data_IF_864829763252
#
_entry.id   IF_864829763252
#
_cell.length_a   1.000
_cell.length_b   1.000
_cell.length_c   1.000
_cell.angle_alpha   90.00
_cell.angle_beta   90.00
_cell.angle_gamma   90.00
#
_symmetry.space_group_name_H-M   'P 1'
#
loop_
_entity.id
_entity.type
_entity.pdbx_description
1 polymer ?
#
# COMPACT_ATOMS: atom_id res chain seq x y z
N UNK A 1 10.23 -14.41 -2.05
CA UNK A 1 9.61 -14.85 -0.99
C UNK A 1 8.31 -15.48 -1.09
N UNK A 2 8.31 -17.03 -0.86
CA UNK A 2 6.57 -17.42 -1.33
C UNK A 2 5.44 -16.51 -0.80
N UNK A 3 5.70 -16.86 0.46
CA UNK A 3 4.86 -15.41 1.38
C UNK A 3 4.52 -13.96 0.55
N UNK A 4 5.17 -13.60 -0.78
CA UNK A 4 4.74 -12.54 -1.36
C UNK A 4 4.11 -12.57 -2.24
N UNK A 5 3.67 -14.39 -2.78
CA UNK A 5 3.17 -14.55 -4.31
C UNK A 5 1.89 -13.73 -4.28
N UNK A 6 1.02 -13.91 -3.66
CA UNK A 6 -0.68 -13.20 -3.34
C UNK A 6 -0.80 -12.05 -3.42
N UNK A 7 0.05 -11.28 -2.96
CA UNK A 7 0.70 -9.47 -2.47
C UNK A 7 1.30 -9.49 -4.42
N UNK A 8 2.16 -9.91 -4.64
CA UNK A 8 2.60 -9.83 -6.44
C UNK A 8 1.27 -10.00 -7.02
N UNK A 9 0.87 -11.00 -7.39
CA UNK A 9 -0.06 -11.50 -8.18
C UNK A 9 -1.19 -10.63 -8.32
N UNK A 10 -2.19 -10.14 -7.16
CA UNK A 10 -3.08 -9.36 -7.19
C UNK A 10 -1.60 -7.40 -7.57
N UNK A 11 -1.07 -7.15 -6.89
CA UNK A 11 -0.50 -5.82 -7.98
C UNK A 11 -0.54 -6.42 -9.38
N UNK A 12 0.41 -7.33 -9.80
CA UNK A 12 0.57 -7.49 -11.28
C UNK A 12 -1.33 -7.25 -12.09
N UNK A 13 -2.70 -7.79 -11.55
CA UNK A 13 -3.71 -7.53 -11.54
C UNK A 13 -4.60 -6.17 -11.20
N UNK A 14 -3.69 -4.95 -10.62
CA UNK A 14 -4.04 -4.26 -10.29
C UNK A 14 -4.09 -2.89 -11.60
N UNK A 15 -4.65 -1.92 -11.21
CA UNK A 15 -4.70 -0.65 -12.20
C UNK A 15 -2.99 0.02 -12.20
N UNK A 16 -2.42 -0.42 -10.73
CA UNK A 16 -1.02 0.19 -10.86
C UNK A 16 0.35 -1.10 -10.93
N UNK A 17 0.05 -1.50 -12.06
CA UNK A 17 0.81 -2.69 -12.42
C UNK A 17 1.82 -2.35 -13.61
N UNK A 18 1.34 -1.08 -14.68
CA UNK A 18 2.43 -0.47 -15.39
C UNK A 18 2.35 0.99 -15.19
N UNK A 19 2.40 1.00 -13.97
CA UNK A 19 2.49 2.83 -13.40
C UNK A 19 3.54 2.63 -12.37
N UNK A 20 3.48 2.05 -11.65
CA UNK A 20 4.04 1.92 -10.08
C UNK A 20 4.83 0.53 -9.70
N UNK A 21 5.80 0.25 -9.63
CA UNK A 21 6.32 -0.56 -8.34
C UNK A 21 6.29 -0.95 -7.16
N UNK A 22 6.38 -2.39 -6.72
CA UNK A 22 6.25 -2.00 -5.20
C UNK A 22 6.95 -1.63 -4.47
N UNK A 23 8.20 -0.78 -4.44
CA UNK A 23 8.61 0.24 -3.83
C UNK A 23 8.18 1.62 -3.92
N UNK A 24 7.50 2.23 -5.20
CA UNK A 24 7.10 3.25 -5.29
C UNK A 24 5.28 3.71 -4.21
N UNK A 25 5.38 2.39 -3.84
CA UNK A 25 4.27 2.42 -3.00
C UNK A 25 4.80 2.10 -1.23
N UNK A 26 5.43 1.33 -0.99
CA UNK A 26 5.92 0.59 0.62
C UNK A 26 7.21 1.50 0.70
N UNK A 27 8.08 1.99 -0.02
CA UNK A 27 8.99 3.16 0.38
C UNK A 27 8.77 3.98 0.53
N UNK A 28 9.83 5.31 1.17
CA UNK A 28 9.43 7.05 1.28
C UNK A 28 10.13 7.04 -0.14
N UNK A 29 10.03 8.52 -0.59
CA UNK A 29 10.26 9.26 -1.97
C UNK A 29 10.90 10.70 -1.34
N UNK A 30 10.72 10.70 -0.11
CA UNK A 30 11.11 11.95 0.05
C UNK A 30 12.78 12.28 0.15
N UNK A 31 13.83 11.39 0.73
CA UNK A 31 15.15 11.27 0.23
C UNK A 31 15.89 9.68 -0.07
N UNK A 32 16.83 9.95 -0.66
CA UNK A 32 17.31 8.44 -0.90
C UNK A 32 17.73 7.68 0.43
N UNK A 33 18.55 8.25 1.47
CA UNK A 33 18.65 8.05 3.02
C UNK A 33 17.44 7.27 3.73
N UNK A 34 16.28 8.20 3.60
CA UNK A 34 14.84 7.64 4.12
C UNK A 34 14.71 5.97 3.55
N UNK A 35 14.82 6.26 2.40
CA UNK A 35 14.23 4.81 1.27
C UNK A 35 15.31 3.75 1.99
N UNK A 36 16.72 4.31 1.77
CA UNK A 36 17.53 2.78 2.34
C UNK A 36 17.43 2.18 3.81
N UNK A 37 17.27 3.50 4.71
CA UNK A 37 16.74 3.11 6.19
C UNK A 37 15.52 2.36 5.99
N UNK A 38 14.38 2.82 5.72
CA UNK A 38 13.17 1.92 5.84
C UNK A 38 12.98 0.01 4.94
N UNK A 39 14.52 0.19 3.31
CA UNK A 39 14.40 -0.50 2.95
C UNK A 39 15.13 -1.93 4.03
N UNK A 40 16.21 -1.20 4.41
CA UNK A 40 17.17 -2.02 5.70
C UNK A 40 16.21 -2.37 6.54
N UNK A 41 15.48 -1.46 7.58
CA UNK A 41 14.85 -1.97 8.95
C UNK A 41 13.49 -2.96 8.35
N UNK A 42 12.93 -2.94 6.84
CA UNK A 42 11.25 -3.37 6.92
C UNK A 42 12.57 -5.15 6.09
N UNK A 43 13.25 -4.99 5.15
CA UNK A 43 14.55 -5.88 4.77
C UNK A 43 14.49 -6.89 6.30
N UNK A 44 14.98 -6.50 7.48
CA UNK A 44 15.55 -7.40 8.40
C UNK A 44 14.43 -8.00 9.26
N UNK A 45 13.20 -7.52 9.07
CA UNK A 45 11.71 -7.40 9.97
C UNK A 45 11.55 -8.75 9.10
N UNK A 46 11.07 -8.66 7.50
CA UNK A 46 11.25 -9.62 6.83
C UNK A 46 12.04 -10.95 6.92
N UNK A 47 12.86 -11.15 6.85
CA UNK A 47 14.06 -11.68 7.05
C UNK A 47 13.97 -12.87 8.52
N UNK A 48 13.66 -11.93 9.86
CA UNK A 48 13.59 -12.53 10.98
C UNK A 48 12.10 -13.15 10.50
N UNK A 49 10.95 -12.82 10.40
CA UNK A 49 9.97 -13.04 10.39
C UNK A 49 9.80 -14.77 9.51
N UNK A 50 10.29 -14.35 8.64
CA UNK A 50 10.59 -15.79 7.58
C UNK A 50 11.46 -16.93 8.11
N UNK A 51 13.01 -16.40 8.79
CA UNK A 51 13.75 -17.13 9.09
C UNK A 51 12.78 -18.14 10.54
N UNK A 52 12.45 -17.71 11.17
CA UNK A 52 11.65 -17.74 12.26
C UNK A 52 10.28 -18.53 12.56
N UNK A 53 9.74 -17.82 11.15
CA UNK A 53 8.33 -18.52 11.00
C UNK A 53 6.89 -17.89 11.52
N UNK A 54 7.24 -16.51 12.11
CA UNK A 54 6.66 -15.84 12.70
C UNK A 54 5.55 -15.46 11.99
N UNK A 55 5.12 -15.54 10.93
CA UNK A 55 3.79 -14.32 10.33
C UNK A 55 3.09 -15.23 10.25
N UNK A 56 1.56 -14.33 10.05
CA UNK A 56 0.38 -14.83 9.91
C UNK A 56 -0.05 -15.34 8.61
N UNK A 57 -1.03 -16.03 8.26
CA UNK A 57 -1.56 -15.69 6.96
C UNK A 57 -2.07 -14.56 6.65
N UNK A 58 -2.19 -13.65 7.19
CA UNK A 58 -3.02 -12.38 7.21
C UNK A 58 -2.00 -11.29 7.76
N UNK A 59 -1.22 -10.70 6.14
CA UNK A 59 -0.14 -9.96 6.43
C UNK A 59 -0.69 -8.72 6.46
N UNK A 60 -0.36 -7.54 7.73
CA UNK A 60 -0.63 -6.18 7.83
C UNK A 60 0.24 -5.44 7.76
N UNK A 61 -0.17 -4.54 7.08
CA UNK A 61 1.05 -3.05 7.15
C UNK A 61 1.21 -2.77 8.65
N UNK A 62 2.38 -2.59 9.20
CA UNK A 62 2.65 -1.69 10.33
C UNK A 62 2.03 -0.12 9.96
N UNK A 63 2.26 0.54 11.23
CA UNK A 63 1.26 2.19 10.91
C UNK A 63 2.38 2.69 10.01
N UNK A 64 3.62 2.28 10.63
CA UNK A 64 4.86 3.22 10.05
C UNK A 64 5.13 2.91 8.58
N UNK A 65 4.45 1.95 7.58
CA UNK A 65 4.59 1.04 6.67
C UNK A 65 3.31 2.16 6.28
N UNK A 66 1.84 2.15 6.69
CA UNK A 66 0.56 2.70 6.22
C UNK A 66 0.92 3.87 6.37
N UNK A 67 1.84 5.01 7.07
CA UNK A 67 1.61 6.38 6.37
C UNK A 67 2.67 6.64 5.10
N UNK A 68 3.61 5.55 5.15
CA UNK A 68 4.60 5.83 3.81
C UNK A 68 3.40 5.65 2.99
N UNK A 69 2.62 4.79 2.53
CA UNK A 69 1.93 4.28 1.52
C UNK A 69 0.93 5.32 1.56
N UNK A 70 0.34 5.74 2.48
CA UNK A 70 -0.51 7.18 2.42
C UNK A 70 -0.19 8.45 2.04
N UNK A 71 1.55 8.56 2.19
CA UNK A 71 2.12 9.72 1.53
C UNK A 71 2.31 9.55 0.12
N UNK A 72 2.77 8.20 -0.25
CA UNK A 72 2.87 7.99 -1.67
C UNK A 72 1.98 8.10 -2.64
N UNK A 73 -0.05 7.45 -1.98
CA UNK A 73 -0.71 7.87 -2.43
C UNK A 73 -1.00 8.92 -2.99
N UNK A 74 -0.45 10.10 -2.06
CA UNK A 74 -0.88 11.54 -2.60
C UNK A 74 0.18 11.78 -3.11
N UNK A 75 1.61 11.72 -2.89
CA UNK A 75 2.32 11.75 -3.82
C UNK A 75 2.33 11.77 -5.54
N UNK A 76 1.35 10.70 -5.79
CA UNK A 76 1.53 10.66 -7.07
C UNK A 76 -0.29 10.69 -7.87
N UNK A 77 -0.99 10.87 -6.69
CA UNK A 77 -2.51 11.49 -6.65
C UNK A 77 -2.90 13.07 -6.53
N UNK A 78 -1.67 14.00 -6.25
CA UNK A 78 -1.78 15.20 -5.52
C UNK A 78 -2.70 16.17 -5.86
N UNK A 79 -2.54 16.43 -7.47
CA UNK A 79 -3.93 17.03 -8.22
C UNK A 79 -4.93 16.64 -7.99
N UNK A 80 -5.29 15.61 -7.94
CA UNK A 80 -6.85 15.05 -7.36
C UNK A 80 -7.53 15.44 -6.21
N UNK A 81 -6.45 15.19 -5.48
CA UNK A 81 -6.70 15.10 -3.79
C UNK A 81 -6.76 16.83 -3.34
N UNK A 82 -5.77 17.65 -4.00
CA UNK A 82 -5.94 19.37 -4.09
C UNK A 82 -7.37 19.40 -4.63
N UNK A 83 -7.93 18.97 -5.99
CA UNK A 83 -9.17 19.76 -6.64
C UNK A 83 -10.59 19.37 -5.61
N UNK A 84 -10.39 17.78 -5.02
CA UNK A 84 -11.07 17.23 -4.28
C UNK A 84 -11.01 17.90 -3.30
N UNK A 85 -10.39 18.41 -2.27
CA UNK A 85 -10.35 19.21 -1.31
C UNK A 85 -10.74 20.70 -1.44
N UNK A 86 -10.82 21.38 -2.93
CA UNK A 86 -11.03 22.75 -3.42
C UNK A 86 -12.69 22.55 -3.26
N UNK A 87 -13.08 21.51 -4.05
CA UNK A 87 -14.18 21.45 -4.36
C UNK A 87 -15.42 20.92 -3.33
N UNK A 88 -14.31 20.47 -2.23
CA UNK A 88 -14.98 19.90 -0.80
C UNK A 88 -15.63 21.48 0.03
N UNK A 89 -14.37 22.51 -0.27
CA UNK A 89 -14.53 23.56 0.52
C UNK A 89 -16.15 24.51 -0.28
N UNK A 90 -15.76 24.69 -1.79
CA UNK A 90 -16.92 25.26 -2.06
C UNK A 90 -18.34 24.87 -2.46
N UNK A 91 -18.67 23.40 -2.11
CA UNK A 91 -19.82 22.97 -2.26
C UNK A 91 -20.14 22.10 -1.25
N UNK A 92 -19.76 22.77 0.20
CA UNK A 92 -20.20 21.80 1.14
C UNK A 92 -21.09 22.42 1.55
N UNK A 93 -22.15 21.72 1.39
CA UNK A 93 -23.83 21.85 1.94
C UNK A 93 -24.24 21.72 3.15
N UNK A 94 -23.57 20.79 3.99
CA UNK A 94 -24.11 20.33 5.40
C UNK A 94 -22.26 20.42 6.01
N UNK A 95 -22.60 20.36 7.32
CA UNK A 95 -21.01 19.73 7.99
C UNK A 95 -21.15 18.19 7.60
N UNK A 96 -19.80 17.65 7.52
CA UNK A 96 -19.22 16.66 6.79
C UNK A 96 -19.19 15.39 8.09
N UNK A 97 -20.20 14.54 7.81
CA UNK A 97 -20.61 13.22 8.68
C UNK A 97 -18.74 12.51 8.51
N UNK A 98 -18.30 12.57 7.47
CA UNK A 98 -17.24 11.77 7.21
C UNK A 98 -15.90 12.18 7.97
N UNK A 99 -15.30 11.43 8.66
CA UNK A 99 -14.05 11.70 9.73
C UNK A 99 -13.21 12.09 8.13
N UNK A 100 -12.08 13.05 8.57
CA UNK A 100 -10.78 13.30 8.34
C UNK A 100 -9.98 12.47 8.08
N UNK A 101 -8.90 12.43 7.69
CA UNK A 101 -7.65 11.70 8.00
C UNK A 101 -8.07 10.23 7.49
N UNK A 102 -8.55 9.78 7.02
CA UNK A 102 -9.26 8.68 6.39
C UNK A 102 -8.34 7.97 5.57
N UNK A 103 -7.46 6.35 5.67
CA UNK A 103 -6.29 5.98 4.47
C UNK A 103 -6.89 6.00 3.13
N UNK A 104 -6.77 6.27 1.90
CA UNK A 104 -6.84 6.47 0.73
C UNK A 104 -7.58 4.98 0.52
N UNK A 105 -7.06 3.68 0.81
CA UNK A 105 -7.28 2.55 0.74
C UNK A 105 -8.76 1.96 1.71
N UNK A 106 -9.33 2.78 2.71
CA UNK A 106 -10.53 2.91 3.55
C UNK A 106 -11.86 2.70 2.66
N UNK A 107 -11.72 3.74 1.33
CA UNK A 107 -12.82 3.83 0.52
C UNK A 107 -12.17 3.09 -0.73
N UNK A 108 -11.07 3.01 -1.01
CA UNK A 108 -9.90 2.71 -2.30
C UNK A 108 -9.84 1.18 -2.46
N UNK A 109 -10.66 0.32 -1.25
CA UNK A 109 -9.77 -0.99 -1.08
C UNK A 109 -10.28 -2.36 -2.04
N UNK A 110 -10.02 -1.69 -3.48
CA UNK A 110 -9.13 -2.77 -4.29
C UNK A 110 -7.93 -2.19 -5.10
N UNK A 111 -7.59 -0.57 -4.57
CA UNK A 111 -6.17 -0.51 -4.91
C UNK A 111 -4.72 -1.27 -4.34
N UNK A 112 -3.97 -2.00 -4.44
CA UNK A 112 -3.12 -3.32 -4.51
C UNK A 112 -3.53 -3.84 -3.67
N UNK A 113 -3.53 -5.39 -3.88
CA UNK A 113 -4.14 -6.46 -3.10
C UNK A 113 -5.57 -6.48 -2.28
N UNK A 114 -6.21 -5.84 -2.86
CA UNK A 114 -7.88 -6.08 -2.77
C UNK A 114 -8.21 -6.20 -1.17
N UNK A 115 -9.16 -6.41 -0.61
CA UNK A 115 -10.13 -7.21 0.77
C UNK A 115 -9.49 -8.55 1.43
N UNK A 116 -8.96 -9.20 -0.03
CA UNK A 116 -8.60 -10.76 0.38
C UNK A 116 -7.52 -10.72 0.68
N UNK A 117 -6.76 -10.62 1.69
CA UNK A 117 -5.09 -10.24 1.94
C UNK A 117 -4.67 -11.54 2.54
N UNK A 118 -5.13 -13.04 1.92
CA UNK A 118 -4.90 -13.79 2.46
C UNK A 118 -3.78 -14.86 1.76
N UNK A 119 -2.38 -15.44 2.26
CA UNK A 119 -1.24 -16.15 1.50
C UNK A 119 -1.91 -17.35 0.85
N UNK A 120 -2.91 -17.58 0.99
CA UNK A 120 -3.87 -18.73 0.27
C UNK A 120 -4.49 -18.96 -0.50
N UNK A 121 -5.11 -17.05 -1.15
CA UNK A 121 -6.07 -17.00 -1.93
C UNK A 121 -5.46 -16.93 -3.23
N UNK A 122 -4.04 -17.24 -3.39
CA UNK A 122 -3.62 -16.89 -5.17
C UNK A 122 -2.63 -17.69 -4.94
N UNK A 123 -1.97 -18.84 -4.47
CA UNK A 123 -0.85 -19.09 -4.22
C UNK A 123 0.27 -19.81 -5.14
N UNK A 124 -1.05 -20.31 -6.03
CA UNK A 124 -0.54 -20.91 -7.47
C UNK A 124 -0.68 -20.10 -8.56
N UNK A 125 -1.35 -19.20 -8.62
CA UNK A 125 -1.14 -17.95 -9.64
C UNK A 125 -0.21 -17.21 -10.36
N UNK A 126 0.71 -17.53 -10.18
CA UNK A 126 2.14 -17.17 -10.93
C UNK A 126 2.59 -18.35 -11.94
N UNK A 127 2.19 -18.33 -13.03
CA UNK A 127 3.32 -18.98 -14.49
C UNK A 127 4.12 -18.51 -14.26
N UNK A 128 5.93 -18.98 -14.19
CA UNK A 128 6.95 -18.30 -14.46
C UNK A 128 6.92 -18.96 -15.88
N UNK A 129 6.58 -17.89 -16.98
CA UNK A 129 7.36 -18.20 -18.02
C UNK A 129 8.42 -18.16 -18.36
#
# INVERSE_FOLDING_TARGET
CHTMNTHYATWQHSSHRGRATCVDCHLPRDSVFNKYMAKARDGFNHSMAMTFKTYGYNLRATDNAAKRIQDNCISCHGNIVSQMLENAKLYSKTESHVQMGRKCWECHREVPHGITRNLTTTQENLVLD
#
